data_IF_693989051690
#
_entry.id   IF_693989051690
#
_cell.length_a   1.000
_cell.length_b   1.000
_cell.length_c   1.000
_cell.angle_alpha   90.00
_cell.angle_beta   90.00
_cell.angle_gamma   90.00
#
_symmetry.space_group_name_H-M   'P 1'
#
loop_
_entity.id
_entity.type
_entity.pdbx_description
1 polymer ?
#
# COMPACT_ATOMS: atom_id res chain seq x y z
N UNK A 1 -6.24 -0.79 3.64
CA UNK A 1 -5.65 -0.47 2.42
C UNK A 1 -5.12 0.61 2.35
N UNK A 2 -3.58 0.92 1.82
CA UNK A 2 -3.59 1.96 1.53
C UNK A 2 -4.12 2.54 0.18
N UNK A 3 -4.36 4.02 -0.03
CA UNK A 3 -4.80 4.96 -0.98
C UNK A 3 -4.04 4.60 -2.04
N UNK A 4 -2.77 4.53 -2.18
CA UNK A 4 -1.80 3.98 -2.74
C UNK A 4 -2.35 2.48 -3.82
N UNK A 5 -2.80 1.40 -2.86
CA UNK A 5 -3.00 0.19 -3.58
C UNK A 5 -4.37 0.35 -4.41
N UNK A 6 -5.19 1.43 -3.53
CA UNK A 6 -6.44 1.35 -4.70
C UNK A 6 -6.17 2.36 -5.63
N UNK A 7 -5.72 3.23 -5.66
CA UNK A 7 -5.49 3.92 -7.11
C UNK A 7 -4.73 3.20 -7.85
N UNK A 8 -3.47 2.19 -7.38
CA UNK A 8 -2.54 1.30 -8.13
C UNK A 8 -3.44 0.24 -9.10
N UNK A 9 -4.66 -0.21 -8.57
CA UNK A 9 -5.52 -1.38 -8.87
C UNK A 9 -6.61 -0.21 -9.88
N UNK A 10 -7.20 1.00 -9.54
CA UNK A 10 -7.96 1.62 -10.40
C UNK A 10 -6.71 1.67 -11.77
N UNK A 11 -6.26 1.63 -11.94
CA UNK A 11 -4.79 2.22 -12.70
C UNK A 11 -5.21 0.78 -13.64
N UNK A 12 -4.62 -0.22 -12.82
CA UNK A 12 -4.77 -1.74 -13.37
C UNK A 12 -5.42 -1.99 -14.49
N UNK A 13 -6.92 -1.83 -13.70
CA UNK A 13 -8.37 -1.74 -14.33
C UNK A 13 -8.70 -1.37 -15.55
N UNK A 14 -8.68 0.07 -14.90
CA UNK A 14 -8.88 0.94 -16.32
C UNK A 14 -7.75 0.86 -17.55
N UNK A 15 -6.78 0.58 -17.46
CA UNK A 15 -6.14 -0.29 -18.69
C UNK A 15 -6.50 -1.04 -19.20
N UNK A 16 -7.13 -1.84 -18.79
CA UNK A 16 -7.82 -3.29 -19.15
C UNK A 16 -9.59 -3.13 -19.21
N UNK A 17 -9.84 -2.10 -19.10
CA UNK A 17 -11.68 -1.56 -19.80
C UNK A 17 -12.26 -2.37 -18.65
N UNK A 18 -11.81 -2.41 -17.39
CA UNK A 18 -12.65 -3.30 -16.68
C UNK A 18 -12.76 -1.73 -15.38
N UNK A 19 -13.79 -1.10 -15.67
CA UNK A 19 -14.59 -0.06 -14.97
C UNK A 19 -15.05 -0.58 -13.95
N UNK A 20 -16.32 -1.62 -14.50
CA UNK A 20 -16.91 -2.56 -13.73
C UNK A 20 -16.29 -2.96 -12.56
N UNK A 21 -15.39 -3.67 -12.91
CA UNK A 21 -14.77 -4.41 -11.65
C UNK A 21 -14.38 -3.46 -10.53
N UNK A 22 -13.67 -2.24 -11.23
CA UNK A 22 -13.56 -1.50 -9.79
C UNK A 22 -14.82 -0.76 -9.11
N UNK A 23 -15.80 -0.65 -10.24
CA UNK A 23 -16.90 0.23 -9.23
C UNK A 23 -17.38 -1.16 -8.04
N UNK A 24 -17.17 -2.81 -8.47
CA UNK A 24 -17.17 -3.31 -7.95
C UNK A 24 -16.96 -3.79 -6.48
N UNK A 25 -15.25 -3.67 -6.58
CA UNK A 25 -14.79 -3.46 -5.65
C UNK A 25 -14.75 -2.14 -4.51
N UNK A 26 -15.05 -1.27 -4.76
CA UNK A 26 -14.79 -0.07 -3.96
C UNK A 26 -16.66 0.07 -3.66
N UNK A 27 -17.69 -0.56 -4.23
CA UNK A 27 -18.58 -1.09 -3.19
C UNK A 27 -18.47 -2.36 -2.22
N UNK A 28 -18.27 -3.59 -2.52
CA UNK A 28 -18.16 -4.45 -1.57
C UNK A 28 -17.03 -4.54 -0.83
N UNK A 29 -15.82 -4.05 -1.15
CA UNK A 29 -14.72 -4.20 -0.28
C UNK A 29 -14.50 -2.51 0.63
N UNK A 30 -14.78 -1.77 -0.07
CA UNK A 30 -14.19 -0.02 0.97
C UNK A 30 -15.79 0.17 1.53
N UNK A 31 -16.83 -0.28 0.37
CA UNK A 31 -17.99 0.70 1.40
C UNK A 31 -18.98 -0.30 2.27
N UNK A 32 -19.03 -1.62 1.77
CA UNK A 32 -19.85 -2.95 2.71
C UNK A 32 -19.14 -3.16 3.70
N UNK A 33 -18.10 -3.70 3.56
CA UNK A 33 -17.50 -4.42 4.26
C UNK A 33 -16.43 -3.45 5.20
N UNK A 34 -16.48 -2.09 4.80
CA UNK A 34 -15.90 -1.20 6.16
C UNK A 34 -14.22 -1.47 6.01
N UNK A 35 -13.90 -1.61 4.57
CA UNK A 35 -12.21 -1.42 4.55
C UNK A 35 -11.59 0.10 4.84
N UNK A 36 -11.14 0.31 5.50
CA UNK A 36 -10.89 1.74 5.86
C UNK A 36 -9.53 1.86 4.74
N UNK A 37 -9.56 2.96 3.71
CA UNK A 37 -8.34 3.68 2.97
C UNK A 37 -7.79 4.72 3.58
N UNK A 38 -6.19 4.27 3.83
CA UNK A 38 -5.06 5.33 4.78
C UNK A 38 -4.17 5.47 3.73
N UNK A 39 -3.33 6.45 4.15
CA UNK A 39 -2.32 7.14 3.46
C UNK A 39 -1.36 7.67 4.33
N UNK A 40 -0.46 8.49 3.63
CA UNK A 40 0.47 9.66 4.43
C UNK A 40 0.10 10.77 3.98
N UNK A 41 0.17 11.69 4.77
CA UNK A 41 0.19 13.12 4.97
C UNK A 41 1.06 13.84 3.61
N UNK A 42 1.58 14.79 2.89
CA UNK A 42 2.23 15.51 2.64
C UNK A 42 3.90 15.67 3.09
N UNK A 43 3.80 15.90 4.60
CA UNK A 43 4.83 16.07 5.36
C UNK A 43 5.59 14.79 5.23
N UNK A 44 4.38 13.42 5.57
CA UNK A 44 5.10 11.81 5.83
C UNK A 44 5.84 11.97 5.19
N UNK A 45 5.63 11.93 3.34
CA UNK A 45 6.08 11.63 2.07
C UNK A 45 7.77 12.04 2.21
N UNK A 46 8.21 13.49 2.29
CA UNK A 46 9.02 13.65 2.67
C UNK A 46 10.16 12.43 3.46
N UNK A 47 9.75 12.08 3.94
CA UNK A 47 10.95 10.44 4.66
C UNK A 47 10.88 9.35 3.96
N UNK A 48 10.27 9.32 3.19
CA UNK A 48 10.23 8.13 2.03
C UNK A 48 11.45 8.03 1.28
N UNK A 49 12.45 8.98 0.63
CA UNK A 49 13.88 8.78 -0.02
C UNK A 49 14.30 7.79 0.96
N UNK A 50 14.57 8.51 2.57
CA UNK A 50 15.46 7.68 3.00
C UNK A 50 15.07 6.30 3.49
N UNK A 51 13.66 5.97 3.90
CA UNK A 51 13.12 4.55 3.50
C UNK A 51 13.47 3.72 2.86
N UNK A 52 13.57 4.36 1.27
CA UNK A 52 14.32 3.65 0.46
C UNK A 52 15.22 3.45 -0.13
N UNK A 53 16.10 4.23 0.51
CA UNK A 53 17.40 3.81 0.85
C UNK A 53 18.07 3.29 2.22
N UNK A 54 17.75 3.39 3.33
CA UNK A 54 17.94 2.40 4.11
C UNK A 54 17.70 0.82 4.07
N UNK A 55 16.44 0.72 3.86
CA UNK A 55 16.18 -0.41 2.90
C UNK A 55 16.19 -0.79 2.23
N UNK A 56 16.48 -0.37 0.43
CA UNK A 56 16.58 -0.62 -0.43
C UNK A 56 15.19 -1.15 -0.79
N UNK A 57 14.04 -0.27 -1.04
CA UNK A 57 13.31 -0.47 -1.50
C UNK A 57 12.80 0.80 -2.46
N UNK A 58 12.00 -0.14 -3.36
CA UNK A 58 11.37 1.20 -4.07
C UNK A 58 10.49 1.35 -3.67
N UNK A 59 9.84 2.68 -4.95
CA UNK A 59 8.34 3.71 -3.89
C UNK A 59 7.40 3.14 -3.39
N UNK A 60 6.98 2.17 -4.01
CA UNK A 60 5.85 1.43 -3.39
C UNK A 60 5.79 1.16 -2.19
N UNK A 61 6.90 0.12 -2.23
CA UNK A 61 7.35 -0.63 -1.22
C UNK A 61 7.19 0.60 0.17
N UNK A 62 8.14 1.76 -0.29
CA UNK A 62 8.77 2.29 0.70
C UNK A 62 7.42 3.00 1.33
N UNK A 63 6.48 3.25 0.39
CA UNK A 63 5.00 4.06 0.90
C UNK A 63 4.62 3.33 1.41
N UNK A 64 4.05 1.34 1.07
CA UNK A 64 4.01 0.62 2.46
C UNK A 64 4.20 0.58 3.44
N UNK A 65 5.70 0.40 3.91
CA UNK A 65 6.43 0.11 4.84
C UNK A 65 5.79 1.31 5.57
N UNK A 66 5.71 2.90 5.48
CA UNK A 66 5.97 4.17 5.81
C UNK A 66 4.04 4.07 6.64
N UNK A 67 3.52 3.44 5.50
CA UNK A 67 2.48 3.63 6.40
C UNK A 67 1.53 2.07 7.29
N UNK A 68 2.81 1.21 7.27
CA UNK A 68 2.12 0.54 8.05
C UNK A 68 3.04 0.52 9.80
N UNK A 69 4.41 1.86 9.68
CA UNK A 69 5.07 2.49 9.99
C UNK A 69 4.20 2.73 11.27
N UNK A 70 3.25 4.21 10.43
CA UNK A 70 2.70 5.34 10.94
C UNK A 70 1.13 4.82 11.55
N UNK A 71 0.55 3.65 11.45
CA UNK A 71 -0.40 2.29 11.97
C UNK A 71 -0.37 1.81 13.06
N UNK A 72 0.79 1.26 12.74
CA UNK A 72 1.26 0.04 13.81
C UNK A 72 0.66 -1.44 13.01
N UNK A 73 0.80 -1.61 12.15
CA UNK A 73 0.80 -2.63 11.09
C UNK A 73 1.39 -3.62 10.69
N UNK A 74 0.97 -4.80 10.64
CA UNK A 74 2.25 -5.71 9.99
C UNK A 74 2.12 -5.66 8.23
N UNK A 75 3.15 -6.02 7.56
CA UNK A 75 3.55 -6.25 6.55
C UNK A 75 3.26 -7.61 6.11
N UNK A 76 1.80 -7.97 5.48
CA UNK A 76 2.20 -9.14 5.06
C UNK A 76 2.15 -9.27 2.88
N UNK A 77 3.40 -9.79 2.93
CA UNK A 77 3.61 -9.81 1.80
C UNK A 77 4.20 -11.26 1.72
N UNK A 78 4.94 -11.62 -0.15
CA UNK A 78 5.54 -12.50 -0.27
C UNK A 78 6.69 -11.92 -0.74
N UNK A 79 6.82 -11.04 -1.17
CA UNK A 79 8.13 -9.91 -1.04
C UNK A 79 9.08 -10.07 -0.20
N UNK A 80 10.30 -10.68 0.05
CA UNK A 80 11.27 -10.84 0.55
C UNK A 80 12.14 -9.48 0.85
N UNK A 81 11.98 -8.37 0.25
CA UNK A 81 12.49 -6.88 0.41
C UNK A 81 12.16 -6.43 1.29
N UNK A 82 10.70 -6.60 2.11
CA UNK A 82 10.28 -6.08 3.81
C UNK A 82 11.47 -6.99 4.60
N UNK A 83 11.88 -7.81 4.51
CA UNK A 83 12.85 -8.67 5.40
C UNK A 83 14.05 -7.48 5.67
N UNK A 84 14.36 -6.76 4.70
CA UNK A 84 15.49 -5.65 5.22
C UNK A 84 15.03 -4.83 6.36
N UNK A 85 13.93 -4.82 6.11
CA UNK A 85 13.29 -3.55 7.02
C UNK A 85 13.23 -3.88 8.88
N UNK A 86 13.43 -2.99 9.95
CA UNK A 86 12.98 -3.07 11.02
C UNK A 86 11.45 -4.08 11.30
N UNK A 87 10.55 -3.78 10.74
CA UNK A 87 9.20 -4.46 11.13
C UNK A 87 9.16 -6.04 10.25
N UNK A 88 9.58 -5.98 9.29
CA UNK A 88 10.45 -7.33 8.20
C UNK A 88 8.16 -7.53 7.64
N UNK A 89 8.27 -8.59 7.45
CA UNK A 89 7.06 -9.46 7.12
C UNK A 89 6.53 -10.16 7.36
N UNK A 90 5.05 -10.66 7.65
CA UNK A 90 4.24 -11.55 7.63
C UNK A 90 4.56 -12.05 6.29
N UNK A 91 4.26 -13.89 6.14
CA UNK A 91 3.69 -14.87 4.90
C UNK A 91 2.56 -15.14 5.04
N UNK A 92 1.30 -15.10 4.43
CA UNK A 92 0.42 -14.53 3.79
C UNK A 92 0.13 -16.10 4.24
#
# INVERSE_FOLDING_TARGET
>A
MTDFSLHSLGVFLFQRNRQEAYVRFVKDVIIQAGIAVIGLDPQELLALPEVSKRFRLDFDDSYQYAVAQKYGLEIMSFDSDFDRTEKGRKIP
#
